data_IF_897468975680
#
_entry.id   IF_897468975680
#
_cell.length_a   1.000
_cell.length_b   1.000
_cell.length_c   1.000
_cell.angle_alpha   90.00
_cell.angle_beta   90.00
_cell.angle_gamma   90.00
#
_symmetry.space_group_name_H-M   'P 1'
#
loop_
_entity.id
_entity.type
_entity.pdbx_description
1 polymer ?
#
# COMPACT_ATOMS: atom_id res chain seq x y z
N UNK A 1 1.28 14.92 0.43
CA UNK A 1 0.60 14.70 0.00
C UNK A 1 -0.42 13.84 0.57
N UNK A 2 -0.64 12.64 0.93
CA UNK A 2 -1.62 11.51 1.45
C UNK A 2 -1.97 12.72 3.00
N UNK A 3 -0.89 12.94 3.85
CA UNK A 3 -1.26 13.69 5.09
C UNK A 3 -1.78 14.92 4.97
N UNK A 4 -1.13 15.31 3.85
CA UNK A 4 -2.20 16.62 3.96
C UNK A 4 -3.36 16.93 3.08
N UNK A 5 -3.60 15.59 2.34
CA UNK A 5 -5.23 15.44 1.86
C UNK A 5 -6.15 15.46 2.92
N UNK A 6 -5.58 14.28 3.85
CA UNK A 6 -6.23 14.14 5.42
C UNK A 6 -6.67 14.88 5.90
N UNK A 7 -5.43 15.98 6.06
CA UNK A 7 -5.35 17.27 7.27
C UNK A 7 -6.68 18.32 6.33
N UNK A 8 -6.68 18.39 5.28
CA UNK A 8 -7.76 18.98 4.34
C UNK A 8 -9.52 18.69 4.65
N UNK A 9 -9.53 17.33 4.15
CA UNK A 9 -10.75 16.72 4.42
C UNK A 9 -11.25 16.78 6.05
N UNK A 10 -9.81 16.36 6.93
CA UNK A 10 -10.30 16.83 8.09
C UNK A 10 -11.11 18.62 8.48
N UNK A 11 -10.29 19.24 8.42
CA UNK A 11 -10.54 20.70 8.29
C UNK A 11 -11.99 21.00 7.78
N UNK A 12 -11.90 20.72 6.91
CA UNK A 12 -13.46 20.26 6.01
C UNK A 12 -14.52 19.38 6.49
N UNK A 13 -14.51 18.64 7.46
CA UNK A 13 -15.39 17.84 8.03
C UNK A 13 -16.09 16.79 7.39
N UNK A 14 -14.91 16.17 6.69
CA UNK A 14 -15.68 15.15 5.63
C UNK A 14 -15.60 13.93 6.34
N UNK A 15 -16.49 12.99 6.17
CA UNK A 15 -16.48 11.64 6.70
C UNK A 15 -15.44 10.88 5.38
N UNK A 16 -14.65 10.72 5.73
CA UNK A 16 -13.55 10.19 4.33
C UNK A 16 -12.62 9.19 5.31
N UNK A 17 -12.78 7.91 5.27
CA UNK A 17 -11.59 7.11 5.48
C UNK A 17 -10.08 7.39 4.68
N UNK A 18 -9.08 7.04 5.23
CA UNK A 18 -7.56 6.93 4.21
C UNK A 18 -7.17 5.72 4.82
N UNK A 19 -7.05 4.98 3.37
CA UNK A 19 -6.13 3.85 3.88
C UNK A 19 -4.89 3.94 2.65
N UNK A 20 -3.43 3.71 3.27
CA UNK A 20 -2.48 3.66 2.10
C UNK A 20 -1.50 2.65 2.29
N UNK A 21 -0.45 2.46 1.46
CA UNK A 21 0.41 1.37 1.69
C UNK A 21 1.15 1.26 2.97
N UNK A 22 2.15 0.62 3.67
CA UNK A 22 2.76 0.68 4.47
C UNK A 22 4.08 1.32 4.03
N UNK A 23 4.78 2.86 4.83
CA UNK A 23 6.10 3.80 4.50
C UNK A 23 7.03 2.90 5.00
N UNK A 24 6.52 2.71 6.14
CA UNK A 24 7.92 2.25 7.27
C UNK A 24 8.73 0.89 5.97
N UNK A 25 9.89 1.09 5.43
CA UNK A 25 9.91 -0.12 4.73
C UNK A 25 10.65 -1.16 5.71
N UNK A 26 11.00 -0.78 7.28
CA UNK A 26 11.25 -1.66 8.06
C UNK A 26 10.41 -2.82 8.57
N UNK A 27 9.01 -2.12 9.08
CA UNK A 27 7.41 -2.43 8.99
C UNK A 27 7.35 -3.43 8.01
N UNK A 28 7.87 -2.84 6.64
CA UNK A 28 7.46 -3.62 5.51
C UNK A 28 7.83 -4.68 4.95
N UNK A 29 8.64 -4.57 4.98
CA UNK A 29 9.98 -5.98 4.69
C UNK A 29 9.81 -6.77 5.74
N UNK A 30 9.35 -7.00 7.23
CA UNK A 30 9.50 -7.54 8.30
C UNK A 30 8.19 -7.84 8.44
N UNK A 31 6.91 -7.73 7.53
CA UNK A 31 5.72 -8.48 8.03
C UNK A 31 4.85 -9.63 7.95
N UNK A 32 6.09 -9.82 7.16
CA UNK A 32 5.96 -11.32 6.37
C UNK A 32 6.53 -12.52 7.71
N UNK A 33 7.33 -12.39 8.26
CA UNK A 33 8.08 -12.99 9.48
C UNK A 33 7.55 -12.58 10.96
N UNK A 34 6.93 -11.77 11.00
CA UNK A 34 6.38 -11.46 12.40
C UNK A 34 5.28 -11.80 12.02
N UNK A 35 4.17 -11.55 11.16
CA UNK A 35 2.82 -12.37 10.98
C UNK A 35 2.64 -13.84 11.11
N UNK A 36 3.51 -14.46 9.91
CA UNK A 36 4.18 -15.58 9.99
C UNK A 36 4.85 -16.68 9.88
N UNK A 37 5.88 -16.22 11.09
CA UNK A 37 6.93 -16.57 11.49
C UNK A 37 7.88 -16.63 10.84
N UNK A 38 9.56 -16.62 11.29
CA UNK A 38 10.51 -16.48 10.89
C UNK A 38 11.04 -17.44 9.71
N UNK A 39 12.02 -17.06 8.59
CA UNK A 39 12.48 -17.85 7.47
C UNK A 39 14.06 -17.77 7.78
N UNK A 40 14.52 -19.08 7.44
CA UNK A 40 15.99 -19.34 7.15
C UNK A 40 16.65 -18.38 5.97
N UNK A 41 16.13 -18.59 5.05
CA UNK A 41 16.43 -17.55 3.77
C UNK A 41 15.44 -16.25 3.47
N UNK A 42 16.37 -15.29 3.23
CA UNK A 42 16.52 -14.06 2.92
C UNK A 42 15.17 -13.82 1.72
N UNK A 43 15.69 -14.85 0.75
CA UNK A 43 14.57 -15.17 0.23
C UNK A 43 12.91 -15.26 0.21
N UNK A 44 12.88 -16.07 1.07
CA UNK A 44 11.27 -16.68 1.86
C UNK A 44 10.69 -15.57 2.60
N UNK A 45 11.50 -14.44 3.39
CA UNK A 45 11.37 -13.58 4.29
C UNK A 45 10.98 -12.56 2.99
N UNK A 46 11.36 -12.26 2.11
CA UNK A 46 11.10 -11.29 1.22
C UNK A 46 10.27 -11.46 0.71
N UNK A 47 9.46 -12.87 0.55
CA UNK A 47 8.01 -13.35 -0.49
C UNK A 47 7.03 -13.33 0.56
N UNK A 48 7.74 -13.63 1.80
CA UNK A 48 6.35 -13.70 2.49
C UNK A 48 5.75 -11.78 2.64
N UNK A 49 6.80 -10.89 2.91
CA UNK A 49 6.35 -9.76 3.11
C UNK A 49 6.05 -9.41 1.87
N UNK A 50 6.77 -9.54 0.73
CA UNK A 50 5.57 -9.35 -1.02
C UNK A 50 4.26 -9.62 -1.01
N UNK A 51 4.63 -10.86 -0.64
CA UNK A 51 3.07 -11.39 -0.65
C UNK A 51 1.31 -10.43 0.54
N UNK A 52 2.06 -10.38 1.61
CA UNK A 52 0.89 -9.81 2.68
C UNK A 52 0.85 -8.50 2.18
N UNK A 53 1.52 -7.22 1.27
CA UNK A 53 1.50 -6.30 1.11
C UNK A 53 0.73 -6.55 -0.16
N UNK A 54 0.93 -7.21 -0.86
CA UNK A 54 0.06 -7.60 -2.12
C UNK A 54 -1.22 -7.90 -1.66
N UNK A 55 -1.66 -8.82 -0.93
CA UNK A 55 -3.28 -8.80 -0.08
C UNK A 55 -3.27 -7.89 0.39
N UNK A 56 -2.98 -6.90 1.62
CA UNK A 56 -3.29 -5.73 1.79
C UNK A 56 -3.64 -4.56 0.61
N UNK A 57 -2.53 -4.25 -0.34
CA UNK A 57 -2.93 -3.31 -1.32
C UNK A 57 -4.35 -4.05 -2.11
N UNK A 58 -4.48 -5.38 -2.57
CA UNK A 58 -5.59 -5.59 -3.68
C UNK A 58 -6.59 -5.53 -2.54
N UNK A 59 -6.93 -6.01 -1.34
CA UNK A 59 -8.02 -5.51 -0.35
C UNK A 59 -8.54 -4.19 -0.34
N UNK A 60 -7.52 -3.67 -0.18
CA UNK A 60 -7.20 -1.88 -0.28
C UNK A 60 -8.63 -1.01 -1.47
N UNK A 61 -7.88 -2.12 -2.63
CA UNK A 61 -8.52 -1.49 -3.67
C UNK A 61 -10.10 -2.07 -4.02
N UNK A 62 -10.49 -3.31 -3.65
CA UNK A 62 -11.67 -4.05 -3.71
C UNK A 62 -12.62 -2.86 -2.85
N UNK A 63 -12.01 -2.44 -1.76
CA UNK A 63 -12.87 -1.77 -0.34
C UNK A 63 -12.98 -0.38 -0.67
N UNK A 64 -12.32 0.33 -1.68
CA UNK A 64 -12.27 1.90 -1.81
C UNK A 64 -13.24 1.82 -2.84
N UNK A 65 -13.67 3.17 -2.29
CA UNK A 65 -15.12 4.45 -3.36
C UNK A 65 -14.02 4.98 -4.33
N UNK A 66 -13.10 5.25 -3.77
CA UNK A 66 -12.24 6.44 -4.64
C UNK A 66 -10.43 5.76 -4.68
N UNK A 67 -9.73 6.04 -5.58
CA UNK A 67 -8.10 5.44 -5.48
C UNK A 67 -7.17 6.84 -5.98
N UNK A 68 -6.75 7.31 -5.38
CA UNK A 68 -5.36 8.40 -5.61
C UNK A 68 -3.87 7.59 -5.89
N UNK A 69 -3.70 8.06 -6.99
CA UNK A 69 -2.39 7.11 -7.36
C UNK A 69 -1.72 8.45 -7.82
N UNK A 70 -0.61 8.94 -7.25
CA UNK A 70 0.34 9.81 -7.41
C UNK A 70 1.68 9.11 -7.88
N UNK A 71 2.01 9.65 -9.50
CA UNK A 71 3.35 9.17 -9.68
C UNK A 71 4.28 9.86 -9.51
N UNK A 72 5.38 9.42 -9.28
CA UNK A 72 6.78 10.18 -8.93
C UNK A 72 7.67 10.38 -10.39
N UNK A 73 8.69 11.71 -9.96
CA UNK A 73 9.80 12.02 -10.99
C UNK A 73 10.53 10.82 -11.27
N UNK A 74 10.91 10.23 -10.08
CA UNK A 74 12.49 9.27 -10.32
C UNK A 74 11.44 7.83 -10.11
N UNK A 75 12.55 6.93 -11.03
CA UNK A 75 12.19 5.52 -11.52
C UNK A 75 10.56 5.21 -11.80
N UNK A 76 10.43 4.27 -12.47
CA UNK A 76 9.47 3.32 -13.13
C UNK A 76 8.35 2.65 -12.01
N UNK A 77 7.13 3.35 -11.48
CA UNK A 77 6.58 2.88 -11.06
C UNK A 77 5.46 2.06 -11.66
N UNK A 78 5.50 0.93 -12.51
CA UNK A 78 5.05 0.23 -12.43
C UNK A 78 3.93 -0.51 -11.98
N UNK A 79 4.08 -0.91 -10.55
CA UNK A 79 3.01 -1.76 -9.41
C UNK A 79 2.27 -0.77 -9.68
N UNK A 80 2.38 0.61 -8.88
CA UNK A 80 1.14 2.25 -8.95
C UNK A 80 0.86 2.04 -10.42
N UNK A 81 1.07 1.59 -11.28
CA UNK A 81 0.15 1.45 -13.33
C UNK A 81 -0.63 0.57 -13.12
N UNK A 82 0.30 -0.74 -12.93
CA UNK A 82 -0.47 -1.71 -12.82
C UNK A 82 -2.07 -2.16 -11.53
N UNK A 83 -1.49 -1.39 -10.74
CA UNK A 83 -2.76 -0.91 -9.29
C UNK A 83 -3.77 -0.14 -9.56
N UNK A 84 -3.38 1.04 -10.62
CA UNK A 84 -4.62 1.86 -11.17
C UNK A 84 -5.31 0.99 -12.16
N UNK A 85 -4.33 0.56 -12.90
CA UNK A 85 -4.82 -0.40 -13.80
C UNK A 85 -6.42 -1.30 -13.39
N UNK A 86 -5.92 -1.88 -12.75
CA UNK A 86 -6.60 -3.11 -12.05
C UNK A 86 -8.38 -2.23 -11.66
N UNK A 87 -8.19 -1.28 -11.10
CA UNK A 87 -9.77 -0.39 -11.08
C UNK A 87 -10.41 -0.38 -12.38
N UNK A 88 -9.94 -0.57 -13.57
CA UNK A 88 -11.06 -0.14 -14.94
C UNK A 88 -11.85 -1.10 -15.42
N UNK A 89 -11.93 -2.65 -14.30
CA UNK A 89 -11.93 -3.63 -14.53
C UNK A 89 -13.14 -3.78 -13.52
#
# INVERSE_FOLDING_TARGET
>A
MERELAEMCNSAKLDIQFTSPVTNHENSDNCGIEILGNEDKNFWKDNKGANINSILTKKSIEDCDIVIVKFGEKYKQWNAAFDAGMLLH
#
